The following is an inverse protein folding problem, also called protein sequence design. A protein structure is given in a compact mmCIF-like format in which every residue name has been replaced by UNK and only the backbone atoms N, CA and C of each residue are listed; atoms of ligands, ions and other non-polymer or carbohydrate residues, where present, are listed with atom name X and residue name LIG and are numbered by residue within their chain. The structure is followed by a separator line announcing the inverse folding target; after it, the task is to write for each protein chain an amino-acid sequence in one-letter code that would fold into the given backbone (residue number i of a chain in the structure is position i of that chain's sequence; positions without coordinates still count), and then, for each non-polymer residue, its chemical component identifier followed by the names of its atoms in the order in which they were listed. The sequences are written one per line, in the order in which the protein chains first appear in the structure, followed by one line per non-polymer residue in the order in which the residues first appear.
data_IF_218071458500
#
_entry.id   IF_218071458500
#
_cell.length_a   1.000
_cell.length_b   1.000
_cell.length_c   1.000
_cell.angle_alpha   90.00
_cell.angle_beta   90.00
_cell.angle_gamma   90.00
#
_symmetry.space_group_name_H-M   'P 1'
#
loop_
_entity.id
_entity.type
_entity.pdbx_description
1 polymer ?
#
# COMPACT_ATOMS: atom_id res chain seq x y z
N UNK A 1 4.52 -62.69 -9.21
CA UNK A 1 4.20 -63.50 -9.72
C UNK A 1 3.23 -64.68 -8.38
N UNK A 2 1.90 -64.57 -8.61
CA UNK A 2 0.99 -64.73 -7.53
C UNK A 2 0.05 -63.87 -7.20
N UNK A 3 -1.18 -63.69 -7.56
CA UNK A 3 -2.54 -62.71 -7.26
C UNK A 3 -2.92 -63.17 -5.88
N UNK A 4 -4.31 -62.45 -5.77
CA UNK A 4 -5.57 -62.48 -5.18
C UNK A 4 -5.23 -63.72 -3.51
N UNK A 5 -6.54 -63.09 -2.81
CA UNK A 5 -7.97 -62.76 -2.71
C UNK A 5 -8.28 -62.04 -1.84
N UNK A 6 -9.19 -61.38 -1.84
CA UNK A 6 -10.53 -60.66 -0.90
C UNK A 6 -10.57 -61.14 0.36
N UNK A 7 -11.27 -60.04 1.12
CA UNK A 7 -12.65 -59.80 1.51
C UNK A 7 -13.03 -58.99 2.71
N UNK A 8 -14.32 -58.45 2.62
CA UNK A 8 -15.37 -57.31 3.12
C UNK A 8 -15.05 -57.70 4.70
N UNK A 9 -15.03 -56.91 6.11
CA UNK A 9 -15.66 -57.52 6.99
C UNK A 9 -15.99 -55.72 7.56
N UNK A 10 -17.20 -55.71 7.96
CA UNK A 10 -18.15 -54.81 8.84
C UNK A 10 -17.84 -54.37 10.01
N UNK A 11 -17.78 -53.12 10.10
CA UNK A 11 -17.51 -52.57 11.93
C UNK A 11 -18.54 -51.58 12.21
N UNK A 12 -19.88 -52.18 12.51
CA UNK A 12 -20.84 -51.35 13.63
C UNK A 12 -20.42 -51.49 15.00
N UNK A 13 -20.38 -50.36 15.97
CA UNK A 13 -20.82 -50.39 17.19
C UNK A 13 -20.43 -49.01 17.85
N UNK A 14 -21.40 -47.89 18.18
CA UNK A 14 -22.27 -47.84 19.29
C UNK A 14 -21.33 -47.93 20.82
N UNK A 15 -21.41 -47.10 21.49
CA UNK A 15 -22.01 -45.90 21.77
C UNK A 15 -21.47 -44.79 23.02
N UNK A 16 -22.26 -43.46 23.11
CA UNK A 16 -22.52 -42.47 24.14
C UNK A 16 -22.12 -42.86 25.47
N UNK A 17 -21.76 -41.69 26.09
CA UNK A 17 -22.22 -40.72 27.30
C UNK A 17 -21.33 -39.63 27.71
N UNK A 18 -21.56 -38.58 27.62
CA UNK A 18 -22.28 -37.98 28.41
C UNK A 18 -22.87 -36.48 27.89
N UNK A 19 -24.32 -36.76 29.20
CA UNK A 19 -25.03 -35.25 28.97
C UNK A 19 -24.90 -34.58 29.67
N UNK A 20 -25.15 -33.10 29.50
CA UNK A 20 -25.66 -32.11 30.57
C UNK A 20 -26.35 -30.83 29.95
N UNK A 21 -27.94 -30.50 29.86
CA UNK A 21 -28.11 -29.20 29.20
C UNK A 21 -28.74 -28.54 30.49
N UNK A 22 -28.54 -27.28 29.76
CA UNK A 22 -29.45 -26.11 31.00
C UNK A 22 -30.31 -25.54 29.51
N UNK A 23 -31.47 -25.49 29.85
CA UNK A 23 -32.50 -24.71 28.87
C UNK A 23 -33.02 -23.49 29.95
N UNK A 24 -32.73 -22.35 28.99
CA UNK A 24 -33.97 -21.61 29.89
C UNK A 24 -34.91 -20.90 28.43
N UNK A 25 -36.36 -20.77 28.65
CA UNK A 25 -37.53 -20.88 28.02
C UNK A 25 -38.00 -19.78 27.64
N UNK A 26 -38.13 -19.22 26.82
CA UNK A 26 -39.11 -17.89 26.50
C UNK A 26 -40.47 -18.36 24.96
N UNK A 27 -41.49 -18.86 25.40
CA UNK A 27 -42.75 -18.44 23.92
C UNK A 27 -43.09 -17.12 24.29
N UNK A 28 -43.25 -17.03 22.95
CA UNK A 28 -45.02 -17.10 22.14
C UNK A 28 -44.48 -16.06 20.97
N UNK A 29 -45.19 -16.44 19.87
CA UNK A 29 -46.09 -17.02 19.15
C UNK A 29 -45.32 -18.30 18.02
N UNK A 30 -46.56 -18.86 17.24
CA UNK A 30 -46.45 -19.58 16.15
C UNK A 30 -47.88 -19.12 15.42
N UNK A 31 -47.11 -18.70 13.82
CA UNK A 31 -47.78 -18.68 13.30
C UNK A 31 -47.56 -19.61 11.95
N UNK A 32 -48.31 -21.50 11.86
CA UNK A 32 -47.88 -21.80 10.67
C UNK A 32 -48.76 -21.59 9.65
N UNK A 33 -48.27 -21.12 8.09
CA UNK A 33 -48.86 -21.19 7.35
C UNK A 33 -47.87 -22.15 6.22
N UNK A 34 -49.19 -23.21 5.55
CA UNK A 34 -48.49 -24.04 5.04
C UNK A 34 -48.56 -23.62 3.33
N UNK A 35 -47.87 -22.98 2.71
CA UNK A 35 -47.93 -22.53 1.54
C UNK A 35 -46.70 -23.01 1.13
N UNK A 36 -46.33 -23.93 -0.59
CA UNK A 36 -45.05 -24.14 -0.45
C UNK A 36 -44.50 -23.54 -1.73
N UNK A 37 -43.42 -23.99 -2.13
CA UNK A 37 -42.16 -22.93 -2.59
C UNK A 37 -41.50 -22.33 -1.71
N UNK A 38 -40.49 -22.87 -1.47
CA UNK A 38 -39.04 -21.60 -0.55
C UNK A 38 -38.27 -21.16 -1.72
N UNK A 39 -38.82 -19.96 -1.79
CA UNK A 39 -38.25 -19.16 -2.54
C UNK A 39 -36.66 -18.91 -1.04
N UNK A 40 -35.92 -19.24 -1.84
CA UNK A 40 -34.60 -18.67 -1.65
C UNK A 40 -34.55 -17.37 -1.59
N UNK A 41 -34.81 -16.65 -0.69
CA UNK A 41 -34.58 -15.72 -0.20
C UNK A 41 -33.55 -15.40 0.60
N UNK A 42 -32.25 -15.38 -0.77
CA UNK A 42 -30.91 -15.37 0.03
C UNK A 42 -30.87 -14.18 0.90
N UNK A 43 -30.48 -14.41 1.79
CA UNK A 43 -30.44 -13.39 3.17
C UNK A 43 -29.39 -12.19 2.79
N UNK A 44 -30.21 -11.49 2.91
CA UNK A 44 -29.19 -10.03 1.85
C UNK A 44 -29.34 -9.13 3.02
N UNK A 45 -28.13 -8.33 3.32
CA UNK A 45 -27.85 -6.99 4.03
C UNK A 45 -28.04 -5.58 3.43
N UNK A 46 -29.07 -5.00 3.81
CA UNK A 46 -29.50 -4.06 3.14
C UNK A 46 -28.43 -2.64 2.94
N UNK A 47 -28.18 -2.45 2.02
CA UNK A 47 -27.46 -1.70 1.40
C UNK A 47 -27.24 0.30 2.53
N UNK A 48 -28.50 0.24 2.85
CA UNK A 48 -29.10 1.15 4.20
C UNK A 48 -28.32 1.06 5.81
N UNK A 49 -28.34 -0.16 5.17
CA UNK A 49 -27.39 -0.65 6.48
C UNK A 49 -25.95 -0.63 7.04
N UNK A 50 -25.18 -0.32 5.29
CA UNK A 50 -24.02 -0.87 5.57
C UNK A 50 -23.48 0.88 5.81
N UNK A 51 -22.18 1.00 6.01
CA UNK A 51 -21.45 1.93 5.83
C UNK A 51 -21.65 2.97 5.21
N UNK A 52 -22.37 4.13 5.30
CA UNK A 52 -22.52 5.34 4.48
C UNK A 52 -21.12 5.70 4.33
N UNK A 53 -20.27 5.68 3.13
CA UNK A 53 -18.96 6.07 2.27
C UNK A 53 -19.31 6.63 1.31
N UNK A 54 -18.82 8.01 0.90
CA UNK A 54 -18.91 8.68 -0.26
C UNK A 54 -16.81 8.15 -0.52
N UNK A 55 -17.08 7.95 -1.81
CA UNK A 55 -16.19 7.37 -2.41
C UNK A 55 -14.76 8.22 -2.55
N UNK A 56 -15.28 9.97 -3.08
CA UNK A 56 -14.03 10.97 -3.06
C UNK A 56 -14.04 11.07 -1.78
N UNK A 57 -14.57 10.76 -0.63
CA UNK A 57 -13.73 11.51 0.04
C UNK A 57 -13.45 10.30 0.91
N UNK A 58 -12.81 9.12 0.56
CA UNK A 58 -12.18 7.88 1.61
C UNK A 58 -10.81 8.62 1.76
N UNK A 59 -10.07 8.49 2.46
CA UNK A 59 -8.64 8.81 2.42
C UNK A 59 -7.58 7.80 2.48
N UNK A 60 -6.42 8.29 1.42
CA UNK A 60 -5.47 7.03 0.98
C UNK A 60 -4.56 7.33 1.00
N UNK A 61 -3.80 6.78 1.88
CA UNK A 61 -3.97 5.96 3.02
C UNK A 61 -4.78 6.46 3.56
N UNK A 62 -5.27 5.56 4.65
CA UNK A 62 -6.30 6.48 6.04
C UNK A 62 -5.17 7.04 7.10
N UNK A 63 -4.07 6.14 7.32
CA UNK A 63 -2.91 7.26 8.15
C UNK A 63 -2.27 7.86 6.88
N UNK A 64 -1.65 9.29 6.89
CA UNK A 64 -1.26 9.20 6.53
C UNK A 64 0.48 9.34 6.25
N UNK A 65 1.29 9.28 5.66
CA UNK A 65 2.73 8.93 5.60
C UNK A 65 3.51 10.50 5.80
N UNK A 66 5.00 10.32 6.87
CA UNK A 66 5.55 11.47 7.21
C UNK A 66 6.93 10.94 7.28
N UNK A 67 7.84 11.69 6.96
CA UNK A 67 9.34 11.84 7.37
C UNK A 67 9.87 12.37 8.80
N UNK A 68 10.50 11.82 9.47
CA UNK A 68 11.14 13.07 10.58
C UNK A 68 12.45 14.11 10.25
N UNK A 69 11.74 14.83 8.74
CA UNK A 69 12.33 15.67 8.19
C UNK A 69 11.43 17.08 7.98
N UNK A 70 11.44 18.18 8.22
CA UNK A 70 10.46 19.27 7.78
C UNK A 70 10.92 19.49 5.85
N UNK A 71 9.97 19.66 5.13
CA UNK A 71 10.04 19.90 3.31
C UNK A 71 10.15 21.08 3.47
N UNK A 72 10.99 21.81 3.29
CA UNK A 72 11.24 23.49 3.07
C UNK A 72 9.65 23.80 1.80
N UNK A 73 8.88 24.88 2.98
CA UNK A 73 7.38 25.45 2.31
C UNK A 73 8.24 25.68 0.27
N UNK A 74 9.33 26.36 0.54
CA UNK A 74 9.82 26.70 -1.19
C UNK A 74 9.86 25.66 -1.71
N UNK A 75 10.38 24.51 -1.75
CA UNK A 75 10.30 23.23 -2.27
C UNK A 75 8.99 23.11 -3.49
N UNK A 76 7.61 22.80 -2.26
CA UNK A 76 6.71 22.81 -2.63
C UNK A 76 5.91 24.12 -3.19
N UNK A 77 6.43 25.49 -3.39
CA UNK A 77 5.93 26.32 -4.02
C UNK A 77 6.61 25.56 -5.67
N UNK A 78 7.95 25.51 -5.57
CA UNK A 78 8.99 25.54 -7.13
C UNK A 78 8.32 24.49 -7.32
N UNK A 79 7.89 23.50 -7.07
CA UNK A 79 6.70 21.88 -7.46
C UNK A 79 5.28 22.51 -8.45
N UNK A 80 4.72 23.17 -7.33
CA UNK A 80 3.49 23.79 -8.30
C UNK A 80 3.99 25.00 -8.79
N UNK A 81 4.87 25.34 -8.61
CA UNK A 81 5.29 26.73 -10.12
C UNK A 81 5.51 25.95 -11.10
N UNK A 82 6.31 24.42 -11.19
CA UNK A 82 6.45 23.85 -12.55
C UNK A 82 5.12 23.18 -13.10
N UNK A 83 4.16 22.81 -11.95
CA UNK A 83 2.83 22.30 -12.82
C UNK A 83 2.39 23.71 -13.74
N UNK A 84 1.73 24.75 -12.81
CA UNK A 84 1.27 25.55 -13.15
C UNK A 84 2.24 26.12 -14.66
N UNK A 85 3.44 26.11 -14.89
CA UNK A 85 4.42 26.46 -16.06
C UNK A 85 4.21 25.33 -17.18
N UNK A 86 3.93 23.93 -16.83
CA UNK A 86 4.03 22.75 -17.90
C UNK A 86 2.34 22.75 -18.42
N UNK A 87 1.60 23.48 -17.76
CA UNK A 87 -0.09 23.44 -18.15
C UNK A 87 -0.44 24.26 -18.89
N UNK A 88 0.68 25.75 -18.59
CA UNK A 88 0.77 26.74 -19.63
C UNK A 88 0.77 27.07 -20.93
N UNK A 89 2.01 25.69 -21.43
CA UNK A 89 2.46 25.49 -22.41
C UNK A 89 1.26 24.86 -23.25
N UNK A 90 -0.17 24.32 -22.53
CA UNK A 90 -1.23 24.25 -23.51
C UNK A 90 -2.09 25.26 -24.13
N UNK A 91 -2.75 24.67 -25.43
CA UNK A 91 -4.16 25.38 -25.61
C UNK A 91 -4.66 25.05 -25.20
N UNK A 92 -5.59 26.13 -24.58
CA UNK A 92 -7.27 26.48 -23.79
C UNK A 92 -7.95 27.24 -24.33
N UNK A 93 -9.44 25.76 -25.50
CA UNK A 93 -9.19 24.85 -25.08
C UNK A 93 -8.67 24.29 -25.89
N UNK A 94 -7.64 22.78 -26.08
CA UNK A 94 -7.42 22.01 -26.61
C UNK A 94 -8.42 21.39 -27.83
N UNK A 95 -8.55 21.71 -29.03
CA UNK A 95 -9.57 21.53 -30.26
C UNK A 95 -8.85 20.37 -31.29
N UNK A 96 -9.99 20.18 -32.59
CA UNK A 96 -9.65 19.16 -33.06
C UNK A 96 -8.44 19.84 -34.32
N UNK A 97 -8.82 21.35 -34.15
CA UNK A 97 -7.43 21.99 -35.54
C UNK A 97 -6.02 21.97 -34.79
N UNK A 98 -5.91 21.48 -33.34
CA UNK A 98 -4.56 21.51 -32.59
C UNK A 98 -4.21 20.41 -32.71
N UNK A 99 -5.54 18.89 -32.33
CA UNK A 99 -5.20 17.55 -32.61
C UNK A 99 -6.11 17.13 -33.02
N UNK A 100 -6.04 16.50 -34.12
CA UNK A 100 -7.04 15.38 -34.89
C UNK A 100 -7.59 14.70 -34.53
N UNK A 101 -6.66 14.05 -34.04
CA UNK A 101 -7.08 12.64 -33.42
C UNK A 101 -7.61 12.97 -32.29
N UNK A 102 -9.15 12.38 -32.01
CA UNK A 102 -9.78 12.57 -30.84
C UNK A 102 -9.18 11.69 -29.55
N UNK A 103 -8.73 10.90 -29.81
CA UNK A 103 -8.49 9.53 -28.81
C UNK A 103 -7.32 10.30 -27.96
N UNK A 104 -6.16 10.97 -29.16
CA UNK A 104 -4.97 11.37 -28.66
C UNK A 104 -5.09 13.00 -27.81
N UNK A 105 -6.10 13.43 -27.76
CA UNK A 105 -6.60 14.63 -27.48
C UNK A 105 -7.51 14.19 -25.92
N UNK A 106 -8.20 13.78 -25.73
CA UNK A 106 -8.91 13.12 -24.87
C UNK A 106 -7.94 12.53 -24.00
N UNK A 107 -6.92 11.89 -24.49
CA UNK A 107 -5.99 11.55 -23.21
C UNK A 107 -4.92 12.47 -22.98
N UNK A 108 -4.36 13.51 -23.67
CA UNK A 108 -4.02 14.44 -23.07
C UNK A 108 -4.42 15.55 -22.64
N UNK A 109 -5.71 15.81 -22.52
CA UNK A 109 -6.92 16.85 -21.76
C UNK A 109 -7.00 16.09 -20.51
N UNK A 110 -7.16 14.88 -20.35
CA UNK A 110 -7.49 13.83 -19.12
C UNK A 110 -6.28 13.98 -18.12
N UNK A 111 -5.37 13.73 -18.86
CA UNK A 111 -4.02 14.00 -18.50
C UNK A 111 -3.28 15.27 -17.65
N UNK A 112 -4.15 16.67 -18.39
CA UNK A 112 -4.02 17.85 -17.55
C UNK A 112 -5.16 17.97 -16.61
N UNK A 113 -6.29 17.82 -16.75
CA UNK A 113 -7.17 17.66 -15.38
C UNK A 113 -6.98 16.68 -14.21
N UNK A 114 -6.43 15.72 -14.21
CA UNK A 114 -5.51 14.72 -13.71
C UNK A 114 -4.15 15.69 -13.21
N UNK A 115 -3.65 16.26 -13.32
CA UNK A 115 -2.46 17.13 -12.88
C UNK A 115 -3.60 18.32 -12.20
N UNK A 116 -4.06 18.61 -12.75
CA UNK A 116 -5.59 19.74 -11.44
C UNK A 116 -5.75 19.14 -10.37
N UNK A 117 -6.12 17.98 -10.55
CA UNK A 117 -6.98 17.47 -9.12
C UNK A 117 -5.44 16.55 -8.27
N UNK A 118 -4.34 16.39 -9.02
CA UNK A 118 -3.13 16.16 -7.65
C UNK A 118 -2.90 17.65 -7.34
N UNK A 119 -2.92 18.79 -7.85
CA UNK A 119 -2.51 19.81 -7.19
C UNK A 119 -3.64 20.55 -6.11
N UNK A 120 -5.03 19.79 -6.07
CA UNK A 120 -5.89 20.07 -5.02
C UNK A 120 -5.78 19.01 -4.32
N UNK A 121 -5.07 17.38 -4.19
CA UNK A 121 -4.97 16.65 -3.37
C UNK A 121 -3.51 17.48 -2.71
N UNK A 122 -2.74 18.09 -3.14
CA UNK A 122 -1.29 18.37 -2.82
C UNK A 122 -1.52 20.13 -1.88
N UNK A 123 -3.11 20.31 -1.89
CA UNK A 123 -3.13 21.81 -1.12
C UNK A 123 -4.50 21.01 0.35
N UNK A 124 -5.07 19.55 0.25
CA UNK A 124 -6.00 18.97 1.05
C UNK A 124 -5.03 17.63 1.83
N UNK A 125 -3.80 17.51 1.35
CA UNK A 125 -2.73 16.46 2.11
C UNK A 125 -2.42 16.94 3.57
N UNK A 126 -2.56 15.90 4.46
CA UNK A 126 -2.21 16.17 5.69
C UNK A 126 -0.96 16.30 6.23
N UNK A 127 0.06 15.98 5.79
CA UNK A 127 1.52 16.04 6.02
C UNK A 127 2.09 17.06 4.52
N UNK A 128 3.40 16.95 5.17
CA UNK A 128 4.58 17.98 4.02
C UNK A 128 4.70 16.70 3.03
N UNK A 129 4.79 15.51 3.58
CA UNK A 129 5.38 14.20 2.52
C UNK A 129 4.28 13.76 1.60
N UNK A 130 2.93 13.81 1.81
CA UNK A 130 1.70 13.24 1.09
C UNK A 130 1.70 14.70 0.11
N UNK A 131 1.57 16.15 0.60
CA UNK A 131 1.62 17.14 -0.18
C UNK A 131 3.03 16.85 -1.40
N UNK A 132 3.94 16.85 -0.99
CA UNK A 132 5.32 16.56 -1.76
C UNK A 132 4.95 15.55 -2.84
N UNK A 133 4.20 14.07 -2.39
CA UNK A 133 3.94 12.87 -3.21
C UNK A 133 3.18 13.48 -4.26
N UNK A 134 1.87 13.87 -4.16
CA UNK A 134 0.73 14.47 -4.55
C UNK A 134 1.51 15.75 -5.93
N UNK A 135 2.75 16.60 -5.29
CA UNK A 135 3.22 17.54 -6.82
C UNK A 135 3.40 16.49 -7.15
N UNK A 136 4.60 15.77 -7.20
CA UNK A 136 5.19 14.87 -7.71
C UNK A 136 4.24 14.12 -8.94
N UNK A 137 3.15 13.96 -8.87
CA UNK A 137 1.90 13.14 -9.34
C UNK A 137 1.61 14.38 -10.71
N UNK A 138 1.41 15.55 -9.90
CA UNK A 138 0.73 16.52 -10.83
C UNK A 138 1.89 17.29 -12.11
N UNK A 139 3.22 16.72 -11.30
CA UNK A 139 4.42 17.07 -12.09
C UNK A 139 4.77 16.31 -13.37
N UNK A 140 4.60 14.90 -13.00
CA UNK A 140 4.53 13.87 -13.93
C UNK A 140 3.14 14.16 -15.17
N UNK A 141 2.36 14.45 -14.49
CA UNK A 141 0.64 14.15 -15.60
C UNK A 141 0.66 15.17 -16.19
N UNK A 142 1.21 16.71 -15.73
CA UNK A 142 1.08 17.82 -16.25
C UNK A 142 2.42 18.09 -17.42
N UNK A 143 3.88 17.49 -17.52
CA UNK A 143 4.58 16.90 -18.52
C UNK A 143 4.56 15.61 -19.44
N UNK A 144 3.77 14.96 -19.31
CA UNK A 144 2.74 14.19 -20.13
C UNK A 144 2.10 14.88 -21.25
N UNK A 145 0.66 15.50 -20.96
CA UNK A 145 0.35 16.50 -21.30
C UNK A 145 1.18 17.48 -22.72
N UNK A 146 2.07 18.15 -21.58
CA UNK A 146 2.49 19.24 -22.05
C UNK A 146 4.02 18.37 -23.30
N UNK A 147 4.44 17.68 -23.07
CA UNK A 147 5.39 16.72 -23.92
C UNK A 147 4.50 16.67 -25.65
N UNK A 148 3.46 15.66 -25.10
CA UNK A 148 2.04 15.36 -26.42
C UNK A 148 2.23 16.44 -27.19
N UNK A 149 1.26 17.90 -26.25
CA UNK A 149 1.58 19.04 -27.05
C UNK A 149 2.68 19.59 -27.80
N UNK A 150 4.02 19.70 -27.61
CA UNK A 150 4.93 20.24 -27.73
C UNK A 150 5.41 19.32 -28.78
N UNK A 151 5.12 18.01 -29.45
CA UNK A 151 5.08 17.09 -30.46
C UNK A 151 4.17 17.26 -31.79
N UNK A 152 3.35 17.97 -31.17
CA UNK A 152 1.92 18.49 -32.21
C UNK A 152 2.76 19.69 -33.06
N UNK A 153 3.12 20.66 -31.74
CA UNK A 153 3.41 22.17 -32.66
C UNK A 153 4.56 22.33 -32.17
N UNK A 154 5.95 21.43 -31.94
CA UNK A 154 7.15 21.96 -32.03
C UNK A 154 7.74 20.90 -32.32
N UNK A 155 7.78 20.04 -32.98
CA UNK A 155 8.27 18.42 -33.31
C UNK A 155 9.24 17.88 -32.18
N UNK A 156 8.81 18.18 -30.95
CA UNK A 156 9.88 17.30 -29.92
C UNK A 156 9.85 15.82 -30.38
N UNK A 157 11.02 15.16 -30.57
CA UNK A 157 10.92 13.70 -30.39
C UNK A 157 11.66 12.82 -29.13
N UNK A 158 11.28 11.56 -28.98
CA UNK A 158 11.59 10.85 -28.22
C UNK A 158 13.28 10.62 -27.80
N UNK A 159 14.00 11.11 -28.73
CA UNK A 159 15.78 11.16 -29.19
C UNK A 159 16.38 12.37 -27.85
N UNK A 160 15.51 13.33 -27.70
CA UNK A 160 15.80 14.65 -27.03
C UNK A 160 15.10 14.25 -25.65
N UNK A 161 14.29 13.53 -25.30
CA UNK A 161 13.94 13.20 -24.06
C UNK A 161 14.41 12.09 -23.47
N UNK A 162 15.31 11.14 -24.33
CA UNK A 162 15.83 10.29 -24.29
C UNK A 162 17.27 10.35 -23.72
N UNK A 163 17.76 11.71 -24.13
CA UNK A 163 18.93 12.05 -24.01
C UNK A 163 18.55 13.02 -22.75
N UNK A 164 17.72 14.10 -22.57
CA UNK A 164 17.32 14.52 -21.28
C UNK A 164 17.27 13.60 -20.09
N UNK A 165 16.65 12.31 -20.12
CA UNK A 165 16.68 11.37 -18.99
C UNK A 165 17.91 10.86 -18.96
N UNK A 166 18.67 10.25 -19.68
CA UNK A 166 20.33 9.91 -19.37
C UNK A 166 21.05 10.73 -18.54
N UNK A 167 20.45 12.14 -19.24
CA UNK A 167 21.63 13.30 -17.94
C UNK A 167 21.18 13.15 -17.00
N UNK A 168 19.34 13.13 -16.48
CA UNK A 168 19.45 12.97 -15.17
C UNK A 168 19.70 11.78 -14.47
N UNK A 169 19.72 10.78 -14.85
CA UNK A 169 19.94 9.21 -14.17
C UNK A 169 21.60 9.20 -14.04
N UNK A 170 22.15 10.24 -14.99
CA UNK A 170 23.87 10.32 -14.57
C UNK A 170 24.27 11.03 -13.77
N UNK A 171 22.98 12.13 -13.12
CA UNK A 171 23.35 13.13 -12.25
C UNK A 171 22.75 12.34 -10.59
N UNK A 172 21.71 11.64 -10.90
CA UNK A 172 21.52 10.81 -9.96
C UNK A 172 22.63 9.80 -9.18
N UNK A 173 23.29 8.77 -10.56
CA UNK A 173 24.71 8.50 -9.86
C UNK A 173 25.38 9.04 -9.17
N UNK A 174 25.75 10.48 -9.84
CA UNK A 174 26.66 11.23 -9.65
C UNK A 174 25.98 11.56 -7.68
N UNK A 175 24.88 11.85 -7.59
CA UNK A 175 24.40 12.20 -6.21
C UNK A 175 24.50 10.62 -5.26
N UNK A 176 24.52 9.80 -5.48
CA UNK A 176 24.43 8.45 -5.14
C UNK A 176 26.15 8.07 -4.78
N UNK A 177 26.81 8.16 -5.50
CA UNK A 177 28.32 7.89 -5.35
C UNK A 177 29.01 9.02 -4.49
N UNK A 178 28.01 10.07 -4.24
CA UNK A 178 28.43 10.88 -2.98
C UNK A 178 28.07 11.08 -1.72
N UNK A 179 27.15 10.39 -1.25
CA UNK A 179 25.90 9.60 -0.35
C UNK A 179 26.75 9.58 0.33
N UNK A 180 25.94 9.83 1.82
CA UNK A 180 26.44 9.18 2.92
C UNK A 180 25.46 8.95 4.01
N UNK A 181 25.34 8.43 5.16
CA UNK A 181 24.31 7.86 5.82
C UNK A 181 24.64 8.76 7.31
N UNK A 182 24.48 10.01 7.02
CA UNK A 182 24.60 10.74 8.44
C UNK A 182 23.55 10.03 9.16
N UNK A 183 23.63 11.19 10.25
CA UNK A 183 22.98 10.95 11.20
C UNK A 183 23.78 10.90 13.09
N UNK A 184 22.69 10.98 14.03
CA UNK A 184 22.90 10.36 15.69
C UNK A 184 22.06 9.69 16.32
N UNK A 185 20.92 9.65 15.54
CA UNK A 185 19.88 8.64 15.89
C UNK A 185 19.62 7.45 14.84
N UNK A 186 20.13 5.88 14.73
CA UNK A 186 19.78 5.14 13.68
C UNK A 186 18.54 5.15 13.38
N UNK A 187 17.25 5.11 13.68
CA UNK A 187 15.89 4.98 13.64
C UNK A 187 15.53 6.32 13.12
N UNK A 188 15.81 7.78 13.11
CA UNK A 188 15.41 8.79 12.48
C UNK A 188 16.13 9.15 10.86
N UNK A 189 17.48 8.38 11.40
CA UNK A 189 18.24 8.30 9.96
C UNK A 189 17.86 7.02 9.13
N UNK A 190 17.40 6.10 9.69
CA UNK A 190 16.60 5.13 8.65
C UNK A 190 15.40 5.35 7.82
N UNK A 191 14.49 6.16 8.21
CA UNK A 191 13.47 6.71 7.61
C UNK A 191 13.55 7.70 7.10
N UNK A 192 14.71 8.94 6.86
CA UNK A 192 14.95 9.50 5.97
C UNK A 192 15.79 8.89 5.04
N UNK A 193 16.91 8.21 5.19
CA UNK A 193 17.95 7.44 4.12
C UNK A 193 17.26 6.45 3.13
N UNK A 194 15.93 5.58 3.65
CA UNK A 194 14.90 4.94 3.27
C UNK A 194 14.64 5.68 1.96
N UNK A 195 14.09 6.73 2.38
CA UNK A 195 12.71 7.65 1.35
C UNK A 195 14.20 8.18 0.27
N UNK A 196 15.41 8.68 0.49
CA UNK A 196 16.48 8.26 -0.58
C UNK A 196 16.98 7.39 -1.28
N UNK A 197 17.18 6.33 -0.63
CA UNK A 197 17.54 4.60 -1.38
C UNK A 197 15.97 4.47 -2.21
N UNK A 198 15.17 4.69 -1.69
CA UNK A 198 13.81 4.06 -2.52
C UNK A 198 13.75 5.28 -3.60
N UNK A 199 13.93 6.27 -3.99
CA UNK A 199 13.88 7.07 -4.67
C UNK A 199 15.07 6.61 -6.12
N UNK A 200 16.38 6.58 -5.61
CA UNK A 200 17.18 5.86 -6.46
C UNK A 200 16.93 4.75 -7.03
N UNK A 201 16.24 3.78 -5.95
CA UNK A 201 15.78 2.10 -6.89
C UNK A 201 15.03 2.50 -7.70
N UNK A 202 13.87 3.45 -7.94
CA UNK A 202 12.97 3.48 -9.01
C UNK A 202 13.36 4.16 -9.77
N UNK A 203 14.79 5.47 -10.12
CA UNK A 203 15.71 5.55 -10.86
C UNK A 203 16.20 4.72 -11.95
N UNK A 204 16.68 3.80 -10.73
CA UNK A 204 17.68 2.79 -11.34
C UNK A 204 16.89 1.48 -12.21
N UNK A 205 15.51 1.82 -11.67
CA UNK A 205 14.79 0.11 -12.35
C UNK A 205 13.84 1.16 -13.60
N UNK A 206 14.35 2.66 -13.86
CA UNK A 206 13.98 3.23 -14.77
C UNK A 206 14.19 3.34 -16.59
N UNK A 207 14.04 2.38 -17.03
CA UNK A 207 14.36 1.78 -18.64
C UNK A 207 14.19 2.38 -19.58
N UNK A 208 12.57 3.27 -19.01
CA UNK A 208 11.75 3.76 -20.03
C UNK A 208 10.44 3.65 -19.82
N UNK A 209 9.37 4.31 -20.50
CA UNK A 209 8.21 4.29 -20.57
C UNK A 209 7.88 2.61 -20.62
N UNK A 210 7.15 2.01 -20.60
CA UNK A 210 6.09 0.61 -21.08
C UNK A 210 4.82 1.23 -22.26
N UNK A 211 5.63 1.38 -23.50
CA UNK A 211 4.61 1.80 -24.67
C UNK A 211 3.90 0.98 -24.93
N UNK A 212 2.18 0.59 -24.75
CA UNK A 212 1.39 -0.04 -25.29
C UNK A 212 0.96 0.18 -26.80
N UNK A 213 1.68 0.56 -27.68
CA UNK A 213 1.09 0.55 -29.27
C UNK A 213 0.54 1.91 -29.65
N UNK A 214 0.44 2.88 -28.76
CA UNK A 214 -0.37 4.34 -28.54
C UNK A 214 1.41 4.69 -29.50
N UNK A 215 0.21 5.65 -30.74
CA UNK A 215 1.17 5.96 -31.23
C UNK A 215 2.24 7.10 -31.59
N UNK A 216 3.11 7.47 -31.95
CA UNK A 216 4.24 8.14 -31.69
C UNK A 216 4.21 9.31 -30.79
N UNK A 217 3.29 10.59 -31.24
CA UNK A 217 2.81 10.91 -29.89
C UNK A 217 2.66 10.94 -28.45
N UNK A 218 1.56 10.01 -28.65
CA UNK A 218 1.59 9.69 -26.95
C UNK A 218 3.02 8.47 -26.50
N UNK A 219 3.75 8.44 -27.59
CA UNK A 219 5.14 7.87 -27.30
C UNK A 219 5.79 9.05 -26.91
N UNK A 220 6.06 9.83 -26.87
CA UNK A 220 6.22 11.22 -27.03
C UNK A 220 6.18 11.81 -25.52
N UNK A 221 4.43 11.73 -24.62
CA UNK A 221 4.14 11.84 -23.86
C UNK A 221 4.58 10.81 -22.44
N UNK A 222 4.47 9.77 -23.35
CA UNK A 222 5.17 8.88 -21.55
C UNK A 222 6.60 9.20 -21.89
N UNK A 223 7.40 9.27 -23.06
CA UNK A 223 8.83 9.84 -21.93
C UNK A 223 9.27 11.10 -21.86
N UNK A 224 7.87 12.33 -21.78
CA UNK A 224 7.61 13.70 -21.23
C UNK A 224 7.70 13.04 -19.65
N UNK A 225 6.48 12.12 -19.07
CA UNK A 225 6.30 11.77 -17.93
C UNK A 225 7.71 11.02 -17.38
N UNK A 226 8.16 9.68 -17.92
CA UNK A 226 9.08 8.87 -17.18
C UNK A 226 10.57 10.48 -17.27
N UNK A 227 10.84 11.48 -17.76
CA UNK A 227 11.90 12.32 -18.02
C UNK A 227 11.16 13.29 -16.70
N UNK A 228 10.28 13.79 -16.63
CA UNK A 228 9.80 14.51 -15.33
C UNK A 228 9.97 13.79 -13.92
N UNK A 229 9.64 12.38 -14.03
CA UNK A 229 9.27 11.60 -12.98
C UNK A 229 10.83 11.11 -12.45
N UNK A 230 11.66 10.95 -13.40
CA UNK A 230 13.37 10.94 -12.65
C UNK A 230 13.51 12.31 -12.23
N UNK A 231 13.19 13.21 -12.56
CA UNK A 231 13.58 14.73 -11.93
C UNK A 231 12.90 15.04 -10.64
N UNK A 232 11.91 14.38 -10.43
CA UNK A 232 11.34 14.22 -9.42
C UNK A 232 11.75 13.42 -8.13
N UNK A 233 12.00 12.64 -8.32
CA UNK A 233 12.59 11.09 -7.82
C UNK A 233 14.39 12.43 -7.11
N UNK A 234 14.77 12.39 -8.20
CA UNK A 234 16.22 13.38 -7.61
C UNK A 234 16.18 14.55 -7.21
N UNK A 235 15.15 15.47 -7.49
CA UNK A 235 14.99 16.65 -6.69
C UNK A 235 14.78 16.51 -5.72
N UNK A 236 13.47 15.58 -5.09
CA UNK A 236 13.18 15.63 -4.00
C UNK A 236 14.22 14.21 -2.95
N UNK A 237 15.02 13.32 -3.44
CA UNK A 237 16.30 13.02 -2.90
C UNK A 237 17.12 13.91 -2.45
N UNK A 238 17.30 14.68 -3.10
CA UNK A 238 18.18 16.42 -2.38
C UNK A 238 17.75 16.80 -1.64
N UNK A 239 16.48 17.31 -2.05
CA UNK A 239 15.91 18.05 -0.82
C UNK A 239 15.91 17.40 0.91
N UNK A 240 15.59 15.78 0.78
CA UNK A 240 15.11 15.31 1.74
C UNK A 240 16.94 15.31 2.55
N UNK A 241 18.01 14.75 2.09
CA UNK A 241 19.41 14.45 2.01
C UNK A 241 19.81 16.33 2.52
N UNK A 242 19.30 17.19 1.83
CA UNK A 242 19.96 18.34 2.35
C UNK A 242 19.18 19.08 3.59
N UNK A 243 17.93 18.76 3.62
CA UNK A 243 17.49 19.01 5.09
C UNK A 243 17.24 18.14 6.18
N UNK A 244 17.77 16.96 6.10
CA UNK A 244 18.20 16.25 7.30
C UNK A 244 19.80 16.30 7.79
N UNK A 245 21.14 16.86 6.58
CA UNK A 245 22.24 17.29 7.28
C UNK A 245 22.15 18.73 7.49
N UNK A 246 21.36 19.37 7.14
CA UNK A 246 21.14 20.89 8.01
C UNK A 246 20.66 20.50 9.26
N UNK A 247 19.68 19.55 9.72
CA UNK A 247 18.88 19.32 10.82
C UNK A 247 19.69 18.56 12.03
N UNK A 248 20.90 18.20 11.24
CA UNK A 248 21.46 17.42 12.48
C UNK A 248 22.62 17.91 13.02
N UNK A 249 23.55 17.93 14.28
CA UNK A 249 24.93 18.55 15.05
C UNK A 249 25.86 18.28 13.93
N UNK A 250 26.73 19.63 13.91
CA UNK A 250 27.83 19.49 12.93
C UNK A 250 28.97 18.66 13.46
N UNK A 251 28.37 17.78 14.19
CA UNK A 251 29.22 16.89 15.06
C UNK A 251 28.58 15.42 14.51
N UNK A 252 27.91 15.19 13.87
CA UNK A 252 27.03 13.69 13.35
C UNK A 252 27.69 13.01 12.48
N UNK A 253 27.59 11.47 12.77
CA UNK A 253 28.38 10.94 12.21
C UNK A 253 27.68 9.91 11.30
N UNK A 254 28.41 9.33 10.58
CA UNK A 254 27.91 7.88 9.56
C UNK A 254 27.61 6.91 10.40
N UNK A 255 26.08 6.67 10.46
CA UNK A 255 25.46 5.39 10.83
C UNK A 255 25.26 4.09 10.22
N UNK A 256 25.83 3.66 8.41
CA UNK A 256 25.67 2.97 7.64
C UNK A 256 26.07 1.68 8.78
N UNK A 257 27.02 1.27 9.10
CA UNK A 257 27.78 0.33 9.95
C UNK A 257 26.44 -0.04 11.16
N UNK A 258 25.80 0.41 11.71
CA UNK A 258 24.27 0.10 12.47
C UNK A 258 23.06 -0.05 11.95
N UNK A 259 22.65 0.77 10.72
CA UNK A 259 21.98 0.73 9.73
C UNK A 259 21.81 -0.76 9.11
N UNK A 260 23.61 -1.32 8.55
CA UNK A 260 23.58 -2.57 8.17
C UNK A 260 23.46 -3.56 8.95
N UNK A 261 24.43 -3.48 10.06
CA UNK A 261 24.33 -4.30 11.18
C UNK A 261 22.83 -4.80 11.97
N UNK A 262 22.05 -3.76 12.28
CA UNK A 262 20.67 -3.89 12.07
C UNK A 262 19.72 -4.76 11.34
N UNK A 263 19.94 -4.42 10.05
CA UNK A 263 19.21 -4.77 8.74
C UNK A 263 19.03 -6.19 8.54
N UNK A 264 20.96 -6.77 8.67
CA UNK A 264 21.44 -8.15 8.35
C UNK A 264 20.53 -8.88 9.92
N UNK A 265 20.56 -8.72 10.71
CA UNK A 265 19.94 -9.08 12.57
C UNK A 265 18.03 -9.13 12.01
N UNK A 266 17.79 -8.22 11.30
CA UNK A 266 16.24 -8.39 11.27
C UNK A 266 16.17 -8.92 10.36
N UNK A 267 16.66 -9.07 8.90
CA UNK A 267 16.50 -9.88 8.02
C UNK A 267 16.94 -11.31 8.47
N UNK A 268 17.83 -12.07 9.29
CA UNK A 268 17.94 -13.50 9.72
C UNK A 268 16.97 -13.25 10.54
N UNK A 269 16.16 -12.64 10.96
CA UNK A 269 15.23 -13.18 11.62
C UNK A 269 14.19 -13.60 10.99
N UNK A 270 13.77 -12.56 10.02
CA UNK A 270 12.76 -13.02 8.92
C UNK A 270 13.22 -13.71 8.05
N UNK A 271 13.98 -14.06 7.74
CA UNK A 271 14.60 -15.62 7.28
C UNK A 271 14.33 -17.15 8.07
N UNK A 272 14.31 -16.56 9.43
CA UNK A 272 14.19 -17.58 10.51
C UNK A 272 12.56 -18.01 10.52
N UNK A 273 11.87 -16.80 10.21
CA UNK A 273 10.53 -17.13 10.27
C UNK A 273 9.92 -17.38 9.13
N UNK A 274 9.85 -17.21 8.13
CA UNK A 274 9.98 -18.15 6.55
C UNK A 274 10.26 -19.53 6.38
N UNK A 275 11.26 -19.93 7.34
CA UNK A 275 10.95 -21.60 7.24
C UNK A 275 9.74 -22.00 8.47
N UNK A 276 8.85 -21.36 9.11
CA UNK A 276 8.32 -21.73 9.89
C UNK A 276 6.17 -20.92 9.19
N UNK A 277 6.64 -20.93 8.48
CA UNK A 277 5.31 -20.51 7.61
C UNK A 277 3.87 -21.41 7.66
N UNK A 278 2.84 -20.99 7.38
CA UNK A 278 1.86 -22.69 7.08
C UNK A 278 2.20 -22.93 5.85
N UNK A 279 1.71 -24.09 5.76
CA UNK A 279 0.81 -24.51 3.99
C UNK A 279 0.00 -23.74 3.51
N UNK A 280 0.24 -23.77 1.85
CA UNK A 280 -0.67 -22.85 1.26
C UNK A 280 -1.93 -23.06 1.40
N UNK A 281 -2.90 -22.59 1.61
CA UNK A 281 -4.38 -23.63 1.38
C UNK A 281 -4.82 -23.50 0.04
N UNK A 282 -5.64 -24.39 -0.12
CA UNK A 282 -6.12 -25.37 -1.01
C UNK A 282 -7.38 -24.72 -1.44
N UNK A 283 -7.62 -24.76 -2.80
CA UNK A 283 -8.95 -24.16 -3.90
C UNK A 283 -10.38 -24.64 -3.11
N UNK A 284 -10.06 -25.76 -2.15
CA UNK A 284 -11.13 -26.48 -1.52
C UNK A 284 -11.52 -26.31 -0.40
N UNK A 285 -10.30 -25.43 0.34
CA UNK A 285 -10.57 -24.66 1.70
C UNK A 285 -10.83 -22.83 1.75
N UNK A 286 -11.00 -22.09 0.31
CA UNK A 286 -11.19 -21.24 0.44
C UNK A 286 -12.12 -20.69 1.02
N UNK A 287 -12.45 -19.92 2.22
CA UNK A 287 -12.84 -19.14 2.94
C UNK A 287 -12.40 -17.95 3.29
N UNK A 288 -12.97 -16.84 4.11
CA UNK A 288 -12.02 -15.87 4.87
C UNK A 288 -11.25 -15.80 5.69
N UNK A 289 -10.95 -17.23 6.38
CA UNK A 289 -9.88 -16.96 7.73
C UNK A 289 -8.48 -17.76 6.36
N UNK A 290 -8.62 -18.48 5.26
CA UNK A 290 -7.78 -19.18 4.16
C UNK A 290 -6.97 -18.12 3.54
N UNK A 291 -8.20 -16.98 2.99
CA UNK A 291 -7.85 -15.72 2.21
C UNK A 291 -7.11 -14.74 2.99
N UNK A 292 -6.62 -14.65 4.30
CA UNK A 292 -6.15 -13.48 5.02
C UNK A 292 -5.13 -14.32 5.59
N UNK A 293 -5.15 -15.70 5.62
CA UNK A 293 -4.02 -16.60 5.49
C UNK A 293 -3.20 -16.15 4.69
N UNK A 294 -3.56 -16.89 3.48
CA UNK A 294 -2.76 -16.84 1.78
C UNK A 294 -2.28 -15.40 1.35
N UNK A 295 -3.20 -14.21 1.98
CA UNK A 295 -2.39 -13.39 1.24
C UNK A 295 -1.60 -12.28 2.46
N UNK A 296 -1.80 -12.53 3.58
CA UNK A 296 -0.41 -12.24 4.52
C UNK A 296 0.68 -13.13 4.00
N UNK A 297 0.48 -14.42 3.92
CA UNK A 297 1.92 -15.22 3.54
C UNK A 297 2.27 -14.73 2.43
N UNK A 298 1.65 -14.76 1.30
CA UNK A 298 2.61 -13.75 0.07
C UNK A 298 3.19 -12.70 0.00
N UNK A 299 2.35 -11.71 1.12
CA UNK A 299 2.99 -10.46 1.75
C UNK A 299 4.37 -10.47 2.46
N UNK A 300 3.94 -11.75 3.49
CA UNK A 300 6.18 -11.69 3.96
C UNK A 300 6.42 -12.34 3.05
N UNK A 301 6.39 -13.20 2.34
CA UNK A 301 7.41 -14.10 1.25
C UNK A 301 8.01 -13.06 0.35
N UNK A 302 7.06 -12.51 0.17
CA UNK A 302 7.86 -10.79 -0.89
C UNK A 302 9.17 -10.31 0.18
N UNK A 303 9.64 -9.74 -0.66
CA UNK A 303 10.35 -8.46 -0.35
C UNK A 303 12.52 -9.18 0.04
N UNK A 304 13.15 -8.33 0.20
CA UNK A 304 14.17 -8.47 0.17
C UNK A 304 14.52 -9.33 0.61
N UNK A 305 15.90 -10.95 1.56
CA UNK A 305 16.21 -11.55 1.90
C UNK A 305 17.84 -11.42 2.82
N UNK A 306 18.27 -10.29 1.64
CA UNK A 306 19.63 -9.71 1.74
C UNK A 306 19.68 -8.24 1.94
N UNK A 307 20.40 -8.04 2.00
CA UNK A 307 20.76 -6.31 2.40
C UNK A 307 20.84 -5.54 0.61
N UNK A 308 21.55 -6.77 0.21
CA UNK A 308 22.29 -6.17 -1.43
C UNK A 308 20.55 -6.34 -2.29
N UNK A 309 19.74 -6.83 -1.99
CA UNK A 309 18.26 -7.26 -2.53
C UNK A 309 17.73 -6.43 -2.59
N UNK A 310 17.71 -5.32 -1.51
CA UNK A 310 17.22 -3.91 -0.67
C UNK A 310 17.52 -2.96 -1.80
N UNK A 311 16.92 -1.76 -1.85
CA UNK A 311 17.56 -0.18 -1.75
C UNK A 311 18.85 -0.02 -1.80
N UNK A 312 18.84 -0.27 0.18
CA UNK A 312 19.70 -0.17 0.51
C UNK A 312 19.73 -0.39 2.23
N UNK A 313 21.22 -0.73 3.21
CA UNK A 313 20.55 -0.94 4.44
C UNK A 313 19.07 0.04 5.35
N UNK A 314 18.75 1.11 4.89
CA UNK A 314 17.58 1.99 5.84
C UNK A 314 16.16 1.46 5.31
N UNK A 315 16.49 1.28 3.41
CA UNK A 315 15.36 0.29 3.08
C UNK A 315 15.29 -0.89 3.85
N UNK A 316 16.33 -1.16 3.76
CA UNK A 316 16.10 -3.07 4.31
C UNK A 316 15.30 -3.28 5.79
N UNK A 317 16.17 -2.05 6.71
CA UNK A 317 15.49 -2.15 7.66
C UNK A 317 13.95 -1.61 7.80
N UNK A 318 13.30 -0.65 7.29
CA UNK A 318 11.81 -0.39 7.20
C UNK A 318 10.97 -1.67 6.56
N UNK A 319 11.76 -1.97 5.79
CA UNK A 319 10.74 -3.28 5.05
C UNK A 319 10.83 -4.75 5.92
N UNK A 320 12.25 -5.25 6.60
CA UNK A 320 12.37 -6.02 7.50
C UNK A 320 11.18 -5.54 8.45
N UNK A 321 11.52 -4.21 9.45
CA UNK A 321 10.23 -4.17 10.14
C UNK A 321 9.01 -4.42 9.97
N UNK A 322 8.58 -3.95 8.72
CA UNK A 322 6.75 -4.27 8.36
C UNK A 322 6.37 -5.67 8.28
N UNK A 323 7.68 -6.20 7.57
CA UNK A 323 7.60 -8.22 7.26
C UNK A 323 7.62 -8.43 8.87
N UNK A 324 8.48 -8.45 9.68
CA UNK A 324 8.14 -8.79 11.22
C UNK A 324 6.49 -8.40 11.94
N UNK A 325 6.32 -6.97 11.42
CA UNK A 325 4.98 -6.64 11.69
C UNK A 325 4.23 -7.74 11.09
N UNK A 326 3.97 -8.62 9.61
CA UNK A 326 2.73 -8.99 8.91
C UNK A 326 3.04 -10.23 9.64
N UNK A 327 4.53 -11.02 10.08
CA UNK A 327 4.65 -12.19 10.67
C UNK A 327 4.04 -12.26 11.89
N UNK A 328 3.87 -11.47 12.67
CA UNK A 328 3.40 -11.48 14.14
C UNK A 328 1.79 -10.95 13.75
N UNK A 329 1.01 -10.68 12.97
CA UNK A 329 0.01 -10.51 12.49
C UNK A 329 -0.37 -12.08 11.99
N UNK A 330 0.29 -12.49 11.01
CA UNK A 330 -0.32 -13.73 10.69
C UNK A 330 -0.04 -14.61 12.17
N UNK A 331 0.96 -14.98 13.10
CA UNK A 331 0.60 -15.69 14.48
C UNK A 331 -0.43 -15.44 14.72
N UNK A 332 -0.89 -14.03 14.89
CA UNK A 332 -2.62 -13.81 15.74
C UNK A 332 -3.64 -13.99 15.17
N UNK A 333 -3.54 -14.02 13.43
CA UNK A 333 -4.35 -14.60 12.56
C UNK A 333 -4.91 -16.27 12.57
N UNK A 334 -3.86 -16.88 13.01
CA UNK A 334 -3.55 -18.59 13.36
C UNK A 334 -4.30 -18.45 14.58
N UNK A 335 -4.19 -17.89 15.38
CA UNK A 335 -4.53 -17.80 16.69
C UNK A 335 -6.27 -17.93 16.90
N UNK A 336 -6.72 -17.04 15.72
CA UNK A 336 -8.08 -16.65 16.25
C UNK A 336 -9.09 -17.77 14.90
N UNK A 337 -8.70 -18.42 14.50
CA UNK A 337 -9.15 -19.22 13.36
C UNK A 337 -8.83 -20.42 14.56
N UNK A 338 -7.90 -20.81 14.92
CA UNK A 338 -7.74 -22.29 16.00
C UNK A 338 -8.88 -21.52 17.14
N UNK A 339 -9.19 -20.52 17.48
CA UNK A 339 -10.69 -20.06 18.01
C UNK A 339 -11.86 -20.15 16.97
N UNK A 340 -11.82 -20.25 16.38
CA UNK A 340 -13.01 -20.07 15.51
C UNK A 340 -13.27 -18.66 15.09
N UNK A 341 -12.91 -17.50 15.44
CA UNK A 341 -13.07 -16.21 15.49
C UNK A 341 -12.63 -15.32 14.13
N UNK A 342 -12.80 -16.27 12.97
CA UNK A 342 -12.96 -15.30 11.63
C UNK A 342 -13.68 -16.25 10.96
N UNK A 343 -14.51 -15.28 10.24
CA UNK A 343 -15.22 -15.66 8.98
C UNK A 343 -16.33 -14.59 8.47
N UNK A 344 -17.22 -14.82 7.52
CA UNK A 344 -17.36 -13.51 6.82
C UNK A 344 -19.05 -13.49 7.88
N UNK A 345 -19.55 -12.04 7.75
CA UNK A 345 -20.11 -11.29 8.41
C UNK A 345 -22.05 -11.62 7.70
N UNK A 346 -22.79 -11.76 9.14
CA UNK A 346 -24.14 -12.03 8.94
C UNK A 346 -24.74 -10.90 8.84
N UNK A 347 -24.56 -9.68 9.22
CA UNK A 347 -25.05 -8.56 9.15
C UNK A 347 -24.18 -7.26 9.28
N UNK A 348 -24.72 -6.63 9.02
CA UNK A 348 -23.88 -4.83 8.78
C UNK A 348 -23.80 -4.07 10.33
N UNK A 349 -23.83 -4.97 11.16
CA UNK A 349 -23.69 -4.17 12.67
C UNK A 349 -22.37 -5.31 12.72
N UNK A 350 -22.48 -6.29 12.42
CA UNK A 350 -20.79 -7.20 12.39
C UNK A 350 -19.77 -6.51 11.50
N UNK A 351 -19.92 -5.76 10.61
CA UNK A 351 -19.40 -5.30 9.31
C UNK A 351 -18.92 -3.77 9.90
N UNK A 352 -19.88 -2.90 10.43
CA UNK A 352 -19.63 -1.87 11.56
C UNK A 352 -18.40 -2.08 12.17
N UNK A 353 -18.24 -3.16 13.35
CA UNK A 353 -17.67 -3.28 14.18
C UNK A 353 -16.29 -3.85 13.71
N UNK A 354 -16.43 -4.73 13.19
CA UNK A 354 -15.24 -4.81 11.83
C UNK A 354 -14.12 -3.80 11.80
N UNK A 355 -15.21 -3.08 11.31
CA UNK A 355 -14.24 -1.51 10.88
C UNK A 355 -13.53 -0.51 11.68
N UNK A 356 -15.11 -0.71 12.97
CA UNK A 356 -14.67 0.52 14.18
C UNK A 356 -13.17 -0.26 14.45
N UNK A 357 -13.00 -1.42 14.46
CA UNK A 357 -12.24 -2.45 15.35
C UNK A 357 -10.57 -2.08 14.97
N UNK A 358 -10.85 -2.10 13.34
CA UNK A 358 -9.44 -1.87 12.42
C UNK A 358 -8.99 -0.26 12.75
N UNK A 359 -9.90 0.61 12.75
CA UNK A 359 -9.55 2.27 13.01
C UNK A 359 -9.24 2.54 14.56
N UNK A 360 -9.86 1.72 15.49
CA UNK A 360 -9.18 1.78 16.86
C UNK A 360 -7.86 1.00 17.11
N UNK A 361 -7.50 -0.10 16.50
CA UNK A 361 -6.20 -0.53 16.16
C UNK A 361 -5.14 0.39 15.52
N UNK A 362 -5.27 0.94 14.52
CA UNK A 362 -4.39 2.30 13.67
C UNK A 362 -4.06 3.45 15.07
N UNK A 363 -5.15 3.97 15.65
CA UNK A 363 -5.25 5.07 16.27
C UNK A 363 -4.13 4.10 17.33
N UNK A 364 -4.12 3.28 17.86
CA UNK A 364 -4.07 2.79 19.40
C UNK A 364 -2.80 2.43 19.00
N UNK A 365 -2.04 1.73 17.20
CA UNK A 365 -0.93 1.56 17.25
C UNK A 365 0.27 2.77 17.29
N UNK A 366 -0.79 3.93 16.96
CA UNK A 366 0.41 5.33 16.25
C UNK A 366 -0.32 6.04 18.08
N UNK A 367 -0.57 5.92 18.94
CA UNK A 367 -0.53 6.44 20.33
C UNK A 367 0.30 5.64 20.96
N UNK A 368 1.13 4.19 21.14
CA UNK A 368 1.65 3.00 21.77
C UNK A 368 2.99 3.86 21.81
N UNK A 369 3.81 3.33 20.48
CA UNK A 369 4.90 3.44 20.63
C UNK A 369 5.62 4.54 21.20
N UNK A 370 7.21 4.35 21.23
CA UNK A 370 7.92 5.16 21.89
C UNK A 370 8.74 6.11 20.45
N UNK A 371 8.64 5.44 19.98
CA UNK A 371 8.81 5.59 17.90
C UNK A 371 7.81 5.81 17.16
N UNK A 372 7.25 6.80 17.57
CA UNK A 372 5.76 7.31 16.55
C UNK A 372 6.18 7.50 14.96
N UNK A 373 7.66 7.86 14.79
CA UNK A 373 7.63 8.32 12.98
C UNK A 373 7.93 6.55 12.13
N UNK A 374 8.71 6.05 13.51
CA UNK A 374 8.89 4.68 12.49
C UNK A 374 7.43 3.64 12.23
N UNK A 375 6.33 3.82 13.54
CA UNK A 375 5.61 3.28 13.91
C UNK A 375 4.57 3.89 12.68
N UNK A 376 4.49 5.20 12.20
CA UNK A 376 3.62 5.30 11.44
C UNK A 376 3.95 4.97 9.97
N UNK A 377 5.25 5.04 9.37
CA UNK A 377 5.74 4.40 8.86
C UNK A 377 5.02 3.04 8.07
N UNK A 378 5.47 1.71 9.04
CA UNK A 378 4.39 0.59 8.76
C UNK A 378 3.08 1.00 9.00
N UNK A 379 2.49 1.54 9.43
CA UNK A 379 1.20 1.45 10.01
C UNK A 379 0.39 2.35 8.68
N UNK A 380 1.38 3.22 7.75
CA UNK A 380 0.80 3.86 6.81
C UNK A 380 0.50 2.97 5.82
N UNK A 381 1.13 2.01 5.66
CA UNK A 381 1.10 1.33 4.11
C UNK A 381 -0.16 -0.22 5.00
N UNK A 382 -0.04 -0.18 6.50
CA UNK A 382 -1.28 -1.36 6.45
C UNK A 382 -2.36 -0.76 6.46
N UNK A 383 -2.30 0.55 6.77
CA UNK A 383 -3.74 1.35 6.64
C UNK A 383 -4.32 1.17 5.29
N UNK A 384 -3.50 0.82 4.36
CA UNK A 384 -4.26 1.06 2.78
C UNK A 384 -5.02 -0.22 2.66
N UNK A 385 -4.82 -0.90 3.74
CA UNK A 385 -6.45 -2.42 3.40
C UNK A 385 -7.42 -2.17 4.04
N UNK A 386 -7.41 -0.69 4.80
CA UNK A 386 -8.55 -0.03 5.55
C UNK A 386 -9.08 0.66 4.33
N UNK A 387 -8.24 1.65 3.63
CA UNK A 387 -8.61 1.96 2.69
C UNK A 387 -9.24 1.28 1.92
N UNK A 388 -8.49 0.26 1.36
CA UNK A 388 -9.17 -0.41 0.10
C UNK A 388 -10.40 -1.19 0.13
N UNK A 389 -10.82 -1.91 1.93
CA UNK A 389 -11.91 -2.45 2.00
C UNK A 389 -13.36 -1.14 1.90
N UNK A 390 -12.72 0.01 3.21
CA UNK A 390 -13.64 1.05 2.73
C UNK A 390 -14.21 1.19 0.99
N UNK A 391 -13.24 1.55 0.44
CA UNK A 391 -13.68 1.57 -1.63
C UNK A 391 -14.36 0.29 -2.09
N UNK A 392 -14.32 -0.60 -1.48
CA UNK A 392 -14.60 -2.10 -2.04
C UNK A 392 -15.88 -1.58 -1.79
N UNK A 393 -16.17 -1.16 -0.09
CA UNK A 393 -17.71 -0.95 0.32
C UNK A 393 -18.32 -0.01 -0.17
N UNK A 394 -17.67 0.84 -0.54
CA UNK A 394 -18.55 2.40 -1.27
C UNK A 394 -18.76 1.76 -2.42
N UNK A 395 -18.61 0.82 -3.15
CA UNK A 395 -19.19 -0.01 -4.40
C UNK A 395 -20.46 -0.42 -4.41
N UNK A 396 -20.85 -0.71 -3.48
CA UNK A 396 -22.13 -1.59 -3.25
C UNK A 396 -23.67 -0.63 -3.79
N UNK A 397 -23.94 -0.50 -4.42
CA UNK A 397 -25.15 0.23 -4.61
C UNK A 397 -26.98 -0.39 -4.64
N UNK A 398 -27.08 -1.43 -3.74
CA UNK A 398 -27.80 -2.22 -3.89
C UNK A 398 -27.93 -3.10 -2.60
N UNK A 399 -28.73 -3.65 -1.64
CA UNK A 399 -28.70 -4.81 -0.83
C UNK A 399 -27.84 -5.79 -1.48
N UNK A 400 -26.72 -6.78 -0.23
CA UNK A 400 -25.84 -7.20 -0.87
C UNK A 400 -25.77 -8.59 0.12
N UNK A 401 -25.18 -9.62 -0.94
CA UNK A 401 -25.22 -10.77 -0.09
C UNK A 401 -24.30 -10.77 0.83
N UNK A 402 -24.45 -11.38 2.10
CA UNK A 402 -22.94 -11.82 2.98
C UNK A 402 -21.59 -12.03 2.35
N UNK A 403 -21.75 -12.94 1.50
CA UNK A 403 -20.51 -13.85 0.92
C UNK A 403 -19.60 -12.95 -0.60
N UNK A 404 -20.37 -11.82 -0.50
CA UNK A 404 -19.88 -10.45 -1.36
C UNK A 404 -19.47 -9.21 -0.20
N UNK A 405 -19.23 -9.29 1.08
CA UNK A 405 -18.49 -8.50 1.77
C UNK A 405 -17.62 -9.29 2.20
N UNK A 406 -16.80 -10.58 2.21
CA UNK A 406 -15.65 -11.15 2.27
C UNK A 406 -14.06 -10.67 1.62
N UNK A 407 -14.29 -9.99 0.89
CA UNK A 407 -13.14 -9.31 0.53
C UNK A 407 -12.64 -7.80 1.44
N UNK A 408 -13.90 -7.54 2.03
CA UNK A 408 -14.20 -6.18 2.70
C UNK A 408 -13.74 -6.64 4.23
N UNK A 409 -14.37 -7.84 4.77
CA UNK A 409 -13.71 -8.46 5.99
C UNK A 409 -12.64 -8.61 5.95
N UNK A 410 -11.81 -9.58 5.12
CA UNK A 410 -10.78 -9.39 5.23
C UNK A 410 -9.41 -8.81 5.49
N UNK A 411 -10.10 -7.36 4.56
CA UNK A 411 -9.10 -5.99 4.86
C UNK A 411 -9.33 -5.64 5.64
N UNK A 412 -10.33 -5.51 7.09
CA UNK A 412 -10.46 -5.04 8.27
C UNK A 412 -9.53 -5.82 8.84
N UNK A 413 -9.81 -7.26 8.79
CA UNK A 413 -8.99 -8.54 9.61
C UNK A 413 -7.33 -8.27 9.63
N UNK A 414 -7.18 -7.40 8.31
CA UNK A 414 -5.34 -8.05 7.96
C UNK A 414 -5.21 -6.09 8.61
N UNK A 415 -5.80 -5.63 8.32
CA UNK A 415 -5.53 -4.11 8.94
C UNK A 415 -5.42 -4.23 10.27
N UNK A 416 -6.25 -4.72 10.80
CA UNK A 416 -6.50 -4.92 12.52
C UNK A 416 -5.21 -6.03 13.23
N UNK A 417 -5.19 -7.24 12.91
CA UNK A 417 -3.73 -7.47 12.95
C UNK A 417 -2.62 -6.98 12.70
N UNK A 418 -2.20 -6.52 11.09
CA UNK A 418 -1.34 -5.70 11.20
C UNK A 418 -1.11 -4.78 12.14
N UNK A 419 -1.78 -3.72 12.25
CA UNK A 419 -1.64 -2.21 13.13
C UNK A 419 -1.56 -2.84 14.39
N UNK A 420 -1.82 -3.48 15.38
CA UNK A 420 -1.72 -4.32 16.80
C UNK A 420 -0.46 -5.23 16.71
N UNK A 421 0.24 -5.55 15.46
CA UNK A 421 1.75 -6.18 15.47
C UNK A 421 2.69 -5.09 15.31
N UNK A 422 2.56 -3.83 14.74
CA UNK A 422 3.81 -2.54 14.89
C UNK A 422 4.07 -2.56 15.59
N UNK A 423 3.83 -2.32 16.78
CA UNK A 423 4.28 -1.69 18.17
C UNK A 423 5.66 -2.67 18.60
N UNK A 424 5.29 -4.17 18.71
CA UNK A 424 6.27 -5.07 19.03
C UNK A 424 7.40 -5.20 18.09
N UNK A 425 6.94 -4.56 16.70
CA UNK A 425 8.01 -4.85 15.61
C UNK A 425 8.98 -3.83 15.30
N UNK A 426 8.43 -2.33 15.92
CA UNK A 426 8.78 -1.07 15.98
C UNK A 426 9.88 -1.33 17.35
N UNK A 427 10.10 -1.87 18.55
CA UNK A 427 10.72 -2.09 19.52
C UNK A 427 11.54 -3.15 19.06
N UNK A 428 11.43 -4.27 18.65
CA UNK A 428 12.54 -4.99 18.05
C UNK A 428 13.50 -4.06 16.86
N UNK A 429 13.08 -3.25 16.12
CA UNK A 429 13.82 -2.87 15.35
C UNK A 429 14.57 -1.54 15.86
N UNK A 430 14.20 -1.04 16.64
CA UNK A 430 15.24 -0.40 17.77
C UNK A 430 16.20 -0.97 18.56
N UNK A 431 15.79 -2.14 18.86
CA UNK A 431 16.64 -2.93 19.41
C UNK A 431 17.64 -4.25 19.09
N UNK A 432 17.74 -3.26 17.60
CA UNK A 432 18.79 -4.15 16.62
C UNK A 432 19.41 -3.01 16.10
N UNK A 433 19.05 -1.82 16.25
CA UNK A 433 19.94 -0.76 15.80
C UNK A 433 20.75 0.30 17.12
N UNK A 434 20.50 -0.36 18.43
CA UNK A 434 21.37 0.02 19.59
C UNK A 434 22.41 -0.61 20.12
#
# INVERSE_FOLDING_TARGET
MGEDARSTADRQRLTRRGLLAVAATGAVAGCQSIGGLSDDTDEQISVYELPDLDRESIPSPVVAPSVPVDIAPSHLTTARERVDALLGELPTPMGPDDIPNGYVRERLTDSASDATDALDDARTARTELEALTALGEARERARYAAAGWAMADGGLTVERLRSEHGEIVSNAHAFWDEHTYLGTDPVRAALVHARIEDAFDRLARMDGPRIHGDGELLTVAEWGKTVESARVDLDDARHLDSQFAESLPADAGNVEDALTSGAETLLADVRSRRSDLPPEPTPEEWGVAENVVSDLRRTVDAGPTTVEEASGPASAVIDATGRIARFRALERIEERIDAGEIGGVESADELRALRTTAYDALDTALETGRDAALARTVISDVSREVTSADWRLARFDRDVRPERLDDVVEGYVRATAGARAVPPACKQTVEALE
#
